data_IF_261760593755
#
_entry.id   IF_261760593755
#
_cell.length_a   1.000
_cell.length_b   1.000
_cell.length_c   1.000
_cell.angle_alpha   90.00
_cell.angle_beta   90.00
_cell.angle_gamma   90.00
#
_symmetry.space_group_name_H-M   'P 1'
#
loop_
_entity.id
_entity.type
_entity.pdbx_description
1 polymer ?
#
# COMPACT_ATOMS: atom_id res chain seq x y z
N UNK A 1 27.19 28.13 23.10
CA UNK A 1 28.22 28.24 22.35
C UNK A 1 28.20 28.68 21.36
N UNK A 2 28.96 29.44 20.29
CA UNK A 2 28.14 30.09 19.36
C UNK A 2 29.20 30.10 18.39
N UNK A 3 28.74 29.38 17.14
CA UNK A 3 29.14 30.12 15.75
C UNK A 3 27.93 30.72 14.89
N UNK A 4 28.12 31.43 14.45
CA UNK A 4 28.66 32.66 13.63
C UNK A 4 29.09 32.35 12.69
N UNK A 5 28.78 33.25 11.40
CA UNK A 5 30.04 33.43 9.74
C UNK A 5 29.25 32.89 8.79
N UNK A 6 28.33 33.81 8.08
CA UNK A 6 28.73 34.44 6.42
C UNK A 6 27.38 34.10 5.80
N UNK A 7 26.86 35.78 5.57
CA UNK A 7 27.76 36.49 5.09
C UNK A 7 27.73 36.91 3.73
N UNK A 8 27.15 37.24 2.91
CA UNK A 8 26.78 38.62 2.07
C UNK A 8 27.44 37.70 0.75
N UNK A 9 26.58 38.16 -0.71
CA UNK A 9 26.98 38.33 -1.85
C UNK A 9 25.64 39.64 -2.40
N UNK A 10 26.22 40.75 -2.57
CA UNK A 10 25.54 41.96 -2.92
C UNK A 10 24.81 41.93 -4.46
N UNK A 11 24.12 42.44 -4.70
CA UNK A 11 23.62 43.54 -5.68
C UNK A 11 24.43 43.56 -6.89
N UNK A 12 23.57 43.33 -7.84
CA UNK A 12 23.53 44.09 -9.68
C UNK A 12 22.88 45.32 -9.99
N UNK A 13 23.04 45.99 -9.84
CA UNK A 13 22.41 47.57 -10.60
C UNK A 13 22.81 47.56 -11.93
N UNK A 14 21.40 47.98 -12.63
CA UNK A 14 21.66 48.62 -13.90
C UNK A 14 20.67 49.19 -14.80
N UNK A 15 21.19 50.28 -14.37
CA UNK A 15 20.20 51.53 -14.68
C UNK A 15 19.56 52.01 -15.80
N UNK A 16 18.95 52.99 -16.29
CA UNK A 16 18.16 53.32 -16.79
C UNK A 16 18.79 54.32 -17.44
N UNK A 17 18.91 54.49 -19.29
CA UNK A 17 19.79 54.84 -19.90
C UNK A 17 18.77 55.85 -21.24
N UNK A 18 18.19 56.50 -20.72
CA UNK A 18 17.81 57.60 -22.04
C UNK A 18 18.60 58.69 -22.16
N UNK A 19 19.23 59.34 -23.64
CA UNK A 19 18.62 60.61 -23.60
C UNK A 19 18.48 60.31 -25.11
N UNK A 20 17.65 61.58 -25.42
CA UNK A 20 17.68 62.88 -27.03
C UNK A 20 17.35 62.25 -28.25
N UNK A 21 16.60 62.89 -28.81
CA UNK A 21 16.58 64.09 -29.67
C UNK A 21 17.40 64.39 -30.35
N UNK A 22 17.16 63.64 -31.77
CA UNK A 22 17.31 64.93 -33.26
C UNK A 22 16.29 64.60 -34.52
N UNK A 23 16.03 65.55 -34.69
CA UNK A 23 14.78 65.96 -35.63
C UNK A 23 15.92 65.91 -36.83
N UNK A 24 14.94 66.36 -38.17
CA UNK A 24 15.26 66.50 -39.48
C UNK A 24 15.87 65.29 -40.11
N UNK A 25 15.18 64.66 -40.60
CA UNK A 25 15.12 64.54 -42.42
C UNK A 25 13.97 63.69 -42.94
N UNK A 26 12.84 64.34 -43.08
CA UNK A 26 11.82 64.00 -44.09
C UNK A 26 12.10 64.49 -45.48
N UNK A 27 12.32 63.92 -46.20
CA UNK A 27 11.77 64.51 -47.62
C UNK A 27 13.46 63.98 -48.42
N UNK A 28 14.11 62.60 -48.50
CA UNK A 28 14.05 62.44 -49.58
C UNK A 28 14.70 61.29 -50.21
N UNK A 29 13.96 59.91 -49.91
CA UNK A 29 13.73 58.75 -50.45
C UNK A 29 12.41 57.82 -50.51
N UNK A 30 11.52 58.43 -50.91
CA UNK A 30 10.00 58.03 -51.57
C UNK A 30 10.48 57.29 -52.90
N UNK A 31 11.61 56.74 -53.43
CA UNK A 31 11.77 56.14 -54.82
C UNK A 31 12.31 55.57 -55.07
N UNK A 32 13.51 54.81 -53.68
CA UNK A 32 14.34 53.82 -53.93
C UNK A 32 13.64 52.80 -53.28
N UNK A 33 12.29 52.45 -54.12
CA UNK A 33 11.60 50.68 -54.00
C UNK A 33 12.12 49.64 -55.01
N UNK A 34 12.65 48.93 -54.53
CA UNK A 34 12.79 47.90 -55.18
C UNK A 34 14.25 47.74 -55.60
N UNK A 35 15.30 47.31 -54.99
CA UNK A 35 16.59 46.62 -55.53
C UNK A 35 16.48 45.38 -54.68
N UNK A 36 16.16 43.99 -55.57
CA UNK A 36 16.32 42.84 -55.30
C UNK A 36 18.24 42.48 -54.53
N UNK A 37 17.78 42.28 -53.29
CA UNK A 37 18.99 42.39 -52.42
C UNK A 37 19.65 43.17 -51.30
N UNK A 38 19.08 43.96 -51.38
CA UNK A 38 19.32 45.12 -50.09
C UNK A 38 19.37 44.09 -48.82
N UNK A 39 20.54 44.25 -47.82
CA UNK A 39 19.96 43.63 -46.49
C UNK A 39 19.07 44.34 -45.82
N UNK A 40 17.71 43.94 -45.76
CA UNK A 40 16.15 44.17 -44.70
C UNK A 40 17.27 44.54 -43.52
N UNK A 41 16.36 45.35 -42.71
CA UNK A 41 16.35 46.04 -41.51
C UNK A 41 16.14 44.66 -40.49
N UNK A 42 16.76 44.60 -39.51
CA UNK A 42 16.04 43.52 -38.66
C UNK A 42 14.42 43.48 -37.88
N UNK A 43 13.73 44.75 -38.75
CA UNK A 43 12.42 44.98 -38.58
C UNK A 43 11.55 44.59 -39.67
N UNK A 44 12.41 45.00 -40.88
CA UNK A 44 11.58 44.94 -41.86
C UNK A 44 10.94 43.50 -42.39
N UNK A 45 9.48 43.03 -41.92
CA UNK A 45 9.21 42.41 -42.00
C UNK A 45 8.50 41.86 -44.19
N UNK A 46 9.27 41.11 -44.48
CA UNK A 46 9.41 41.42 -45.96
C UNK A 46 8.12 40.69 -46.57
N UNK A 47 7.19 41.47 -47.37
CA UNK A 47 5.91 41.12 -48.05
C UNK A 47 5.46 40.65 -48.53
N UNK A 48 6.68 39.74 -49.08
CA UNK A 48 6.46 38.56 -49.57
C UNK A 48 6.53 37.11 -48.93
N UNK A 49 6.82 37.41 -47.69
CA UNK A 49 6.43 36.46 -46.45
C UNK A 49 5.28 36.64 -45.60
N UNK A 50 4.29 37.60 -46.04
CA UNK A 50 3.16 37.73 -45.81
C UNK A 50 2.14 37.12 -46.62
N UNK A 51 2.71 37.02 -48.16
CA UNK A 51 2.07 36.92 -49.12
C UNK A 51 1.80 34.82 -49.63
N UNK A 52 2.61 34.43 -49.05
CA UNK A 52 2.58 32.85 -48.50
C UNK A 52 1.13 32.58 -48.06
N UNK A 53 0.82 31.65 -48.99
CA UNK A 53 -0.65 30.51 -48.61
C UNK A 53 0.00 30.19 -47.52
N UNK A 54 -0.47 30.27 -46.38
CA UNK A 54 -0.42 29.28 -44.95
C UNK A 54 0.10 27.48 -45.47
N UNK A 55 1.03 26.92 -45.87
CA UNK A 55 1.26 25.85 -46.01
C UNK A 55 -0.16 24.93 -44.74
N UNK A 56 -0.76 24.14 -45.43
CA UNK A 56 -1.69 23.62 -44.91
C UNK A 56 -0.82 22.43 -44.15
N UNK A 57 -1.46 21.90 -42.64
CA UNK A 57 -0.79 21.17 -42.23
C UNK A 57 -1.22 19.73 -42.87
N UNK A 58 -0.62 19.05 -43.51
CA UNK A 58 -1.17 17.53 -44.05
C UNK A 58 -1.26 16.71 -42.64
N UNK A 59 -2.42 16.92 -41.62
CA UNK A 59 -2.28 15.56 -40.97
C UNK A 59 -2.98 14.69 -41.42
N UNK A 60 -2.04 13.45 -41.84
CA UNK A 60 -3.04 12.15 -42.31
C UNK A 60 -4.26 11.52 -41.68
N UNK A 61 -5.06 11.16 -42.12
CA UNK A 61 -6.24 10.64 -41.32
C UNK A 61 -5.79 9.35 -40.11
N UNK A 62 -5.16 8.76 -40.86
CA UNK A 62 -4.55 7.48 -39.34
C UNK A 62 -4.18 8.00 -38.65
N UNK A 63 -3.14 9.18 -38.72
CA UNK A 63 -2.49 9.42 -37.46
C UNK A 63 -3.73 10.29 -36.56
N UNK A 64 -4.93 11.10 -37.62
CA UNK A 64 -6.07 11.70 -36.66
C UNK A 64 -6.76 10.47 -35.84
N UNK A 65 -7.37 9.72 -36.32
CA UNK A 65 -7.85 8.57 -35.81
C UNK A 65 -6.89 7.82 -34.35
N UNK A 66 -5.63 7.64 -34.95
CA UNK A 66 -4.83 7.21 -33.88
C UNK A 66 -4.94 7.87 -32.53
N UNK A 67 -4.38 9.30 -32.62
CA UNK A 67 -5.07 10.73 -31.41
C UNK A 67 -6.39 10.50 -30.92
N UNK A 68 -7.31 10.24 -31.54
CA UNK A 68 -8.95 10.63 -31.22
C UNK A 68 -8.93 9.14 -29.87
N UNK A 69 -8.37 7.70 -30.68
CA UNK A 69 -8.61 6.77 -29.94
C UNK A 69 -8.14 6.57 -28.76
N UNK A 70 -6.49 7.28 -28.92
CA UNK A 70 -5.70 7.41 -27.27
C UNK A 70 -6.14 8.28 -26.77
N UNK A 71 -6.91 9.10 -26.84
CA UNK A 71 -7.53 10.03 -26.20
C UNK A 71 -8.77 9.83 -25.64
N UNK A 72 -9.48 9.02 -26.40
CA UNK A 72 -10.88 8.25 -25.61
C UNK A 72 -10.07 7.05 -24.84
N UNK A 73 -9.34 6.60 -25.17
CA UNK A 73 -8.97 5.37 -24.13
C UNK A 73 -8.16 6.21 -22.97
N UNK A 74 -7.47 7.05 -22.85
CA UNK A 74 -6.95 7.75 -21.50
C UNK A 74 -8.17 8.63 -20.89
N UNK A 75 -9.55 9.05 -21.25
CA UNK A 75 -10.27 9.55 -20.55
C UNK A 75 -11.19 8.41 -19.68
N UNK A 76 -11.24 7.20 -20.61
CA UNK A 76 -11.57 6.16 -19.63
C UNK A 76 -11.03 6.07 -18.92
N UNK A 77 -9.95 5.71 -18.58
CA UNK A 77 -9.09 5.18 -17.68
C UNK A 77 -9.37 6.39 -16.54
N UNK A 78 -8.91 7.78 -17.01
CA UNK A 78 -9.36 8.98 -15.98
C UNK A 78 -10.92 8.79 -15.50
N UNK A 79 -11.53 8.18 -15.92
CA UNK A 79 -12.84 8.41 -15.50
C UNK A 79 -13.01 8.54 -14.19
N UNK A 80 -12.31 7.36 -13.91
CA UNK A 80 -12.87 6.95 -11.96
C UNK A 80 -12.12 7.55 -11.24
N UNK A 81 -10.94 8.86 -11.66
CA UNK A 81 -10.30 9.90 -10.78
C UNK A 81 -10.95 10.73 -11.07
N UNK A 82 -11.89 11.36 -11.97
CA UNK A 82 -12.59 12.12 -12.39
C UNK A 82 -14.05 11.94 -11.47
N UNK A 83 -14.54 11.35 -11.33
CA UNK A 83 -15.61 10.80 -10.20
C UNK A 83 -15.48 10.94 -9.06
N UNK A 84 -13.77 10.44 -8.84
CA UNK A 84 -13.33 10.61 -7.28
C UNK A 84 -13.38 12.17 -6.74
N UNK A 85 -12.33 13.04 -7.69
CA UNK A 85 -12.55 14.30 -7.70
C UNK A 85 -13.71 15.32 -7.55
N UNK A 86 -14.94 14.53 -8.07
CA UNK A 86 -16.28 15.63 -7.53
C UNK A 86 -17.05 15.06 -6.43
N UNK A 87 -16.27 14.27 -5.87
CA UNK A 87 -17.43 14.00 -4.24
C UNK A 87 -16.81 14.65 -3.39
N UNK A 88 -15.83 15.87 -3.52
CA UNK A 88 -15.85 16.71 -2.26
C UNK A 88 -15.15 16.70 -1.41
N UNK A 89 -14.29 17.63 -0.22
CA UNK A 89 -13.08 16.94 0.55
C UNK A 89 -13.69 16.67 1.52
N UNK A 90 -15.04 16.34 1.74
CA UNK A 90 -15.79 15.62 3.24
C UNK A 90 -15.71 14.39 2.96
N UNK A 91 -15.50 12.92 3.53
CA UNK A 91 -15.45 12.07 3.47
C UNK A 91 -16.76 11.50 4.11
N UNK A 92 -17.06 10.84 3.61
CA UNK A 92 -18.33 9.40 4.49
C UNK A 92 -17.89 8.56 5.52
N UNK A 93 -18.11 9.51 6.58
CA UNK A 93 -18.00 8.55 7.95
C UNK A 93 -19.00 7.32 8.06
N UNK A 94 -18.28 6.04 7.90
CA UNK A 94 -18.66 5.07 8.56
C UNK A 94 -18.05 4.62 9.90
N UNK A 95 -19.44 4.01 10.69
CA UNK A 95 -19.27 4.04 11.93
C UNK A 95 -18.27 2.40 12.31
N UNK A 96 -18.52 1.41 11.34
CA UNK A 96 -17.19 0.33 11.65
C UNK A 96 -17.11 -0.51 9.81
N UNK A 97 -16.11 -1.13 10.25
CA UNK A 97 -15.74 -2.15 8.81
C UNK A 97 -16.63 -2.58 7.93
N UNK A 98 -17.67 -2.90 9.10
CA UNK A 98 -18.86 -3.73 8.48
C UNK A 98 -19.48 -3.05 8.11
N UNK A 99 -19.91 -1.92 8.64
CA UNK A 99 -20.81 -0.90 7.92
C UNK A 99 -20.15 -0.19 6.41
N UNK A 100 -19.23 0.00 6.60
CA UNK A 100 -17.93 -0.13 4.84
C UNK A 100 -18.56 -0.65 4.21
N UNK A 101 -18.31 -1.99 4.61
CA UNK A 101 -18.95 -2.94 3.14
C UNK A 101 -19.46 -3.97 3.03
N UNK A 102 -20.87 -3.40 3.52
CA UNK A 102 -22.39 -2.98 3.62
C UNK A 102 -22.80 -2.16 2.49
N UNK A 103 -21.92 -0.90 2.46
CA UNK A 103 -22.42 0.29 1.99
C UNK A 103 -22.55 -0.41 -0.09
N UNK A 104 -23.73 0.38 -0.35
CA UNK A 104 -23.61 -0.03 -2.24
C UNK A 104 -22.87 1.01 -2.23
N UNK A 105 -22.13 0.66 -3.77
CA UNK A 105 -21.34 1.67 -4.71
C UNK A 105 -19.88 1.95 -3.55
N UNK A 106 -19.03 1.20 -3.27
CA UNK A 106 -18.01 1.16 -2.44
C UNK A 106 -17.24 1.32 -3.22
N UNK A 107 -17.01 1.26 -4.77
CA UNK A 107 -15.45 1.42 -5.37
C UNK A 107 -15.86 2.89 -6.01
N UNK A 108 -14.67 3.51 -5.72
CA UNK A 108 -13.91 4.72 -6.01
C UNK A 108 -14.75 5.83 -4.82
N UNK A 109 -15.14 5.62 -3.57
CA UNK A 109 -15.79 6.46 -2.65
C UNK A 109 -14.32 7.21 -1.54
N UNK A 110 -14.78 8.20 -1.67
CA UNK A 110 -14.12 9.13 0.00
C UNK A 110 -14.54 8.75 1.01
N UNK A 111 -14.02 7.91 1.74
CA UNK A 111 -14.29 7.34 2.92
C UNK A 111 -13.49 7.29 4.23
N UNK A 112 -14.26 7.53 5.61
CA UNK A 112 -13.50 7.73 6.66
C UNK A 112 -13.61 6.34 7.24
N UNK A 113 -13.42 5.98 8.57
CA UNK A 113 -13.91 4.99 9.70
C UNK A 113 -12.63 4.68 10.84
N UNK A 114 -13.09 4.19 11.55
CA UNK A 114 -11.88 3.25 13.17
C UNK A 114 -11.74 1.94 12.68
N UNK A 115 -10.65 1.54 12.20
CA UNK A 115 -10.16 0.15 11.69
C UNK A 115 -8.77 -0.16 12.53
N UNK A 116 -8.80 -1.45 13.58
CA UNK A 116 -7.50 -2.00 13.54
C UNK A 116 -6.47 -2.84 12.55
N UNK A 117 -5.46 -2.48 12.20
CA UNK A 117 -5.00 -2.89 11.12
C UNK A 117 -4.10 -4.41 11.87
N UNK A 118 -3.95 -5.45 10.93
CA UNK A 118 -3.70 -6.67 11.59
C UNK A 118 -2.28 -6.32 11.40
N UNK A 119 -1.52 -5.94 11.86
CA UNK A 119 -0.52 -5.16 12.11
C UNK A 119 0.90 -6.63 12.14
N UNK A 120 0.71 -7.72 12.39
CA UNK A 120 1.11 -8.96 12.43
C UNK A 120 1.70 -9.26 11.14
N UNK A 121 0.43 -9.05 10.18
CA UNK A 121 0.31 -9.44 8.39
C UNK A 121 0.32 -7.80 8.09
N UNK A 122 1.35 -7.00 8.21
CA UNK A 122 1.63 -5.46 7.35
C UNK A 122 2.90 -6.31 6.40
N UNK A 123 2.26 -6.46 4.99
CA UNK A 123 3.10 -6.79 4.33
C UNK A 123 3.57 -5.40 3.58
N UNK A 124 4.72 -5.03 2.95
CA UNK A 124 5.45 -4.04 2.28
C UNK A 124 4.78 -4.03 0.70
N UNK A 125 4.59 -2.93 0.20
CA UNK A 125 4.12 -2.76 -1.50
C UNK A 125 5.23 -1.90 -1.86
N UNK A 126 6.32 -2.32 -2.99
CA UNK A 126 6.78 -1.08 -3.38
C UNK A 126 5.71 -1.21 -5.10
N UNK A 127 5.66 -0.08 -4.20
CA UNK A 127 4.77 0.19 -5.96
C UNK A 127 5.82 1.23 -6.95
N UNK A 128 6.53 2.06 -6.71
CA UNK A 128 7.48 2.15 -7.09
C UNK A 128 9.18 1.83 -7.06
N UNK A 129 9.73 1.45 -8.03
CA UNK A 129 11.30 1.09 -7.64
C UNK A 129 12.40 2.58 -7.17
N UNK A 130 11.67 3.55 -6.81
CA UNK A 130 12.49 4.66 -6.20
C UNK A 130 11.69 5.07 -4.73
N UNK A 131 10.70 4.48 -4.84
CA UNK A 131 10.03 5.27 -3.37
C UNK A 131 11.02 4.62 -2.05
N UNK A 132 11.55 5.46 -1.72
CA UNK A 132 12.81 4.67 -0.37
C UNK A 132 12.34 4.24 1.10
N UNK A 133 10.65 4.58 1.12
CA UNK A 133 9.49 4.11 2.14
C UNK A 133 8.54 2.84 1.98
N UNK A 134 8.35 2.56 0.97
CA UNK A 134 7.38 1.75 0.23
C UNK A 134 6.32 2.16 0.77
N UNK A 135 4.96 1.17 0.56
CA UNK A 135 3.59 1.41 0.67
C UNK A 135 3.71 -0.07 1.96
N UNK A 136 2.93 0.27 2.93
CA UNK A 136 2.19 -0.61 3.86
C UNK A 136 1.03 -1.30 3.49
N UNK A 137 0.72 -2.59 3.28
CA UNK A 137 -0.77 -2.94 3.27
C UNK A 137 -0.82 -3.99 4.25
N UNK A 138 -1.98 -3.86 4.93
CA UNK A 138 -1.81 -4.71 6.36
C UNK A 138 -4.32 -4.83 6.02
N UNK A 139 -4.14 -5.98 6.08
CA UNK A 139 -5.55 -6.06 6.46
C UNK A 139 -6.47 -5.29 7.75
N UNK A 140 -7.48 -5.56 7.30
CA UNK A 140 -7.97 -5.09 8.88
C UNK A 140 -9.12 -6.05 9.67
N UNK A 141 -8.63 -6.06 11.33
CA UNK A 141 -9.05 -7.25 12.20
C UNK A 141 -10.81 -7.01 12.18
N UNK A 142 -10.94 -8.38 12.20
CA UNK A 142 -12.96 -8.69 11.97
C UNK A 142 -13.34 -8.32 10.59
N UNK A 143 -12.55 -8.45 9.57
CA UNK A 143 -13.51 -8.05 7.89
C UNK A 143 -13.33 -9.34 7.26
N UNK A 144 -12.72 -10.31 7.91
CA UNK A 144 -12.86 -12.12 6.98
C UNK A 144 -11.32 -11.91 5.52
N UNK A 145 -10.58 -10.66 5.80
CA UNK A 145 -9.80 -10.66 4.87
C UNK A 145 -10.56 -9.43 3.70
N UNK A 146 -11.75 -9.04 3.62
CA UNK A 146 -12.53 -8.41 2.98
C UNK A 146 -12.04 -6.58 3.18
N UNK A 147 -11.40 -6.03 3.85
CA UNK A 147 -11.05 -4.94 4.24
C UNK A 147 -9.34 -4.94 4.19
N UNK A 148 -8.61 -3.88 3.65
CA UNK A 148 -7.37 -4.28 3.42
C UNK A 148 -7.10 -2.27 3.79
N UNK A 149 -6.15 -2.41 4.25
CA UNK A 149 -5.32 -0.48 4.27
C UNK A 149 -3.95 -0.55 3.74
N UNK A 150 -4.06 0.20 2.75
CA UNK A 150 -2.84 1.13 2.52
C UNK A 150 -2.60 2.31 2.70
N UNK A 151 -1.44 1.70 3.58
CA UNK A 151 -0.94 3.37 4.15
C UNK A 151 0.43 3.62 3.56
N UNK A 152 0.92 4.74 3.97
CA UNK A 152 2.05 5.17 3.80
C UNK A 152 3.41 4.51 4.46
N UNK A 153 4.00 4.00 4.30
CA UNK A 153 5.10 3.03 5.07
C UNK A 153 6.64 3.98 5.62
N UNK A 154 6.52 5.26 5.09
CA UNK A 154 8.09 5.62 5.58
C UNK A 154 7.30 5.83 7.39
N UNK A 155 8.58 5.03 7.91
CA UNK A 155 9.25 4.90 8.81
C UNK A 155 9.24 6.49 9.98
N UNK A 156 10.14 7.39 8.95
CA UNK A 156 10.56 8.88 9.74
C UNK A 156 9.06 9.51 9.30
N UNK A 157 8.07 9.59 9.01
CA UNK A 157 6.51 10.17 8.53
C UNK A 157 5.41 9.56 9.12
N UNK A 158 5.68 8.51 8.90
CA UNK A 158 4.42 7.62 9.71
C UNK A 158 4.37 8.11 11.22
N UNK A 159 3.38 9.07 11.17
CA UNK A 159 2.84 9.67 12.75
C UNK A 159 1.65 8.64 13.35
N UNK A 160 2.19 7.76 14.70
CA UNK A 160 1.61 6.88 14.84
C UNK A 160 0.42 7.20 15.11
N UNK A 161 -0.64 6.97 14.64
CA UNK A 161 -1.64 7.17 14.54
C UNK A 161 -2.54 6.11 15.95
N UNK A 162 -2.94 7.22 17.04
CA UNK A 162 -3.24 6.65 17.72
C UNK A 162 -4.76 6.28 17.99
N UNK A 163 -5.56 6.56 17.14
CA UNK A 163 -6.89 6.80 17.22
C UNK A 163 -7.44 5.47 16.10
N UNK A 164 -6.75 5.17 15.05
CA UNK A 164 -7.10 4.01 14.56
C UNK A 164 -7.99 4.46 13.58
N UNK A 165 -8.01 5.65 12.97
CA UNK A 165 -9.07 6.21 12.15
C UNK A 165 -8.79 6.74 10.94
N UNK A 166 -8.94 6.06 9.89
CA UNK A 166 -8.63 6.37 8.92
C UNK A 166 -9.40 6.73 7.68
N UNK A 167 -8.88 7.84 6.72
CA UNK A 167 -9.79 8.27 5.79
C UNK A 167 -9.06 8.24 4.04
N UNK A 168 -9.61 7.96 3.22
CA UNK A 168 -8.83 7.61 1.53
C UNK A 168 -10.17 7.19 0.95
N UNK A 169 -9.03 6.87 -0.10
CA UNK A 169 -10.29 6.50 -1.26
C UNK A 169 -10.90 4.96 -1.01
N UNK A 170 -11.57 4.60 -1.22
CA UNK A 170 -12.09 2.72 -1.49
C UNK A 170 -12.07 2.53 -2.62
N UNK A 171 -11.07 1.74 -3.22
CA UNK A 171 -11.06 0.70 -4.52
C UNK A 171 -11.36 -0.61 -4.45
N UNK A 172 -11.78 -1.92 -5.08
CA UNK A 172 -11.56 -2.79 -5.47
C UNK A 172 -10.31 -3.31 -5.50
N UNK A 173 -9.92 -4.47 -4.43
CA UNK A 173 -8.59 -4.85 -4.05
C UNK A 173 -8.37 -5.58 -5.81
N UNK A 174 -8.72 -6.17 -6.63
CA UNK A 174 -8.62 -6.85 -7.59
C UNK A 174 -8.41 -5.98 -8.85
N UNK A 175 -8.56 -4.80 -8.43
CA UNK A 175 -8.17 -3.78 -9.95
C UNK A 175 -6.72 -2.97 -9.38
N UNK A 176 -6.43 -3.85 -8.26
CA UNK A 176 -4.62 -2.90 -7.86
C UNK A 176 -3.85 -3.64 -8.50
N UNK A 177 -2.76 -3.26 -8.93
CA UNK A 177 -1.43 -4.15 -9.50
C UNK A 177 -1.00 -5.17 -8.95
N UNK A 178 -0.67 -5.16 -7.81
CA UNK A 178 -0.59 -5.78 -6.93
C UNK A 178 -1.62 -6.54 -6.38
N UNK A 179 -2.61 -7.13 -6.99
CA UNK A 179 -3.85 -7.64 -6.36
C UNK A 179 -3.61 -9.09 -6.39
N UNK A 180 -3.12 -10.15 -7.77
CA UNK A 180 -2.59 -11.00 -8.19
C UNK A 180 -1.34 -11.79 -7.02
N UNK A 181 -0.20 -10.80 -7.35
CA UNK A 181 1.30 -10.76 -6.74
C UNK A 181 0.71 -11.57 -4.82
N UNK A 182 0.41 -10.35 -4.31
CA UNK A 182 -0.55 -10.38 -3.18
C UNK A 182 -1.64 -12.04 -2.97
N UNK A 183 -2.53 -12.41 -3.70
CA UNK A 183 -3.22 -13.33 -3.52
C UNK A 183 -2.12 -14.95 -3.51
N UNK A 184 -1.49 -14.59 -4.41
CA UNK A 184 -0.04 -15.58 -4.51
C UNK A 184 0.60 -15.68 -3.26
N UNK A 185 1.11 -14.48 -2.54
CA UNK A 185 1.79 -14.53 -1.59
C UNK A 185 1.27 -15.05 -0.58
N UNK A 186 -0.18 -14.95 -0.22
CA UNK A 186 -1.20 -15.03 0.83
C UNK A 186 -1.28 -16.76 0.70
N UNK A 187 -1.48 -16.99 -0.39
CA UNK A 187 -1.24 -18.85 -0.40
C UNK A 187 -0.13 -19.25 -0.57
N UNK A 188 1.22 -18.82 -0.89
CA UNK A 188 1.99 -19.22 -0.66
C UNK A 188 2.61 -19.45 1.11
N UNK A 189 2.31 -18.07 1.75
CA UNK A 189 2.61 -18.03 3.09
C UNK A 189 1.35 -18.45 4.28
N UNK A 190 1.60 -19.87 4.61
CA UNK A 190 0.58 -19.75 5.23
C UNK A 190 1.18 -19.32 6.92
N UNK A 191 0.45 -19.00 8.13
CA UNK A 191 0.92 -18.02 9.25
C UNK A 191 -0.10 -18.98 10.62
N UNK A 192 0.53 -18.61 11.92
CA UNK A 192 -0.39 -19.06 12.52
C UNK A 192 -1.22 -17.86 12.99
N UNK A 193 -2.22 -18.30 13.25
CA UNK A 193 -3.77 -17.10 13.63
C UNK A 193 -4.06 -17.71 14.76
N UNK A 194 -4.27 -17.03 15.96
CA UNK A 194 -4.27 -17.12 17.26
C UNK A 194 -5.97 -16.75 17.61
N UNK A 195 -6.49 -18.24 18.36
CA UNK A 195 -7.75 -18.20 18.86
C UNK A 195 -7.48 -18.31 20.27
N UNK A 196 -9.03 -17.84 20.67
CA UNK A 196 -8.58 -17.88 22.09
C UNK A 196 -9.32 -19.08 22.43
N UNK A 197 -9.78 -19.64 23.99
CA UNK A 197 -9.95 -21.31 24.46
C UNK A 197 -11.02 -21.40 24.15
N UNK A 198 -12.10 -20.20 24.40
CA UNK A 198 -13.81 -20.27 24.02
C UNK A 198 -13.76 -20.39 22.77
N UNK A 199 -13.19 -19.77 21.81
CA UNK A 199 -13.88 -19.55 20.00
C UNK A 199 -13.18 -21.25 19.58
N UNK A 200 -12.15 -21.70 20.01
CA UNK A 200 -11.43 -23.21 19.88
C UNK A 200 -12.37 -24.35 20.07
N UNK A 201 -12.82 -24.13 21.63
CA UNK A 201 -13.79 -24.85 22.53
C UNK A 201 -14.82 -25.48 21.65
N UNK A 202 -15.59 -24.00 21.76
CA UNK A 202 -17.03 -24.06 21.07
C UNK A 202 -16.70 -24.37 19.30
N UNK A 203 -15.43 -24.42 18.68
CA UNK A 203 -15.55 -25.19 17.51
C UNK A 203 -15.01 -26.97 17.24
N UNK A 204 -14.73 -27.11 18.82
CA UNK A 204 -13.99 -28.63 18.39
C UNK A 204 -15.26 -29.19 18.89
N UNK A 205 -16.23 -28.53 20.09
CA UNK A 205 -17.75 -29.26 20.51
C UNK A 205 -18.56 -29.01 19.33
N UNK A 206 -18.56 -28.20 18.45
CA UNK A 206 -19.99 -28.55 17.55
C UNK A 206 -19.24 -29.38 16.12
N UNK A 207 -17.83 -30.06 16.26
CA UNK A 207 -17.35 -30.18 14.96
C UNK A 207 -17.52 -29.80 13.68
N UNK A 208 -17.00 -28.11 13.76
CA UNK A 208 -17.15 -27.43 13.22
C UNK A 208 -15.54 -27.25 12.33
N UNK A 209 -15.46 -26.99 10.78
CA UNK A 209 -14.52 -26.29 10.30
C UNK A 209 -14.37 -25.09 10.83
N UNK A 210 -14.78 -24.12 10.99
CA UNK A 210 -14.86 -23.17 11.47
C UNK A 210 -14.68 -22.88 12.32
N UNK A 211 -13.02 -21.81 12.74
CA UNK A 211 -12.85 -20.90 14.12
C UNK A 211 -12.91 -19.87 13.82
N UNK A 212 -13.02 -19.35 14.69
CA UNK A 212 -12.87 -17.33 15.24
C UNK A 212 -11.63 -17.47 15.74
N UNK A 213 -10.72 -16.52 14.89
CA UNK A 213 -9.42 -16.02 15.67
C UNK A 213 -9.62 -14.82 16.85
N UNK A 214 -9.08 -14.18 16.96
CA UNK A 214 -8.68 -13.61 18.47
C UNK A 214 -9.06 -12.25 18.14
N UNK A 215 -8.90 -11.62 16.72
CA UNK A 215 -9.29 -10.83 16.35
C UNK A 215 -10.96 -11.10 15.47
N UNK A 216 -11.61 -12.13 15.45
CA UNK A 216 -13.34 -12.26 15.27
C UNK A 216 -13.15 -13.10 14.08
N UNK A 217 -12.01 -13.26 13.00
CA UNK A 217 -12.21 -13.46 11.45
C UNK A 217 -12.38 -15.29 11.87
N UNK A 218 -13.44 -15.53 10.84
CA UNK A 218 -13.41 -16.76 10.70
C UNK A 218 -12.26 -17.27 9.40
N UNK A 219 -11.69 -18.58 10.03
CA UNK A 219 -11.06 -19.65 9.61
C UNK A 219 -11.69 -21.11 9.23
N UNK A 220 -11.09 -20.95 8.08
CA UNK A 220 -10.86 -22.39 7.55
C UNK A 220 -10.30 -23.65 8.08
N UNK A 221 -10.42 -24.48 9.13
CA UNK A 221 -9.25 -25.39 9.24
C UNK A 221 -9.69 -26.72 8.78
N UNK A 222 -8.62 -27.61 8.36
CA UNK A 222 -8.34 -28.88 7.76
C UNK A 222 -8.13 -29.56 8.96
N UNK A 223 -8.62 -31.18 9.13
CA UNK A 223 -7.96 -31.84 9.95
C UNK A 223 -6.90 -32.29 9.93
N UNK A 224 -6.02 -31.89 8.86
CA UNK A 224 -4.43 -31.81 8.85
C UNK A 224 -3.57 -30.44 8.59
N UNK A 225 -4.70 -29.52 9.40
CA UNK A 225 -4.18 -28.13 9.38
C UNK A 225 -3.09 -27.99 10.48
N UNK A 226 -1.94 -27.40 10.46
CA UNK A 226 -1.56 -27.63 11.97
C UNK A 226 -1.49 -26.55 13.09
N UNK A 227 -1.17 -26.94 14.44
CA UNK A 227 -1.88 -26.06 15.32
C UNK A 227 -0.85 -26.30 16.37
N UNK A 228 -0.56 -24.90 17.03
CA UNK A 228 0.71 -25.10 18.03
C UNK A 228 -0.40 -25.07 19.03
N UNK A 229 -0.09 -25.58 20.06
CA UNK A 229 -1.18 -25.23 21.43
C UNK A 229 -0.56 -24.47 22.55
N UNK A 230 -1.05 -22.76 22.71
CA UNK A 230 0.00 -22.60 24.38
C UNK A 230 -1.02 -22.88 25.03
N UNK A 231 -0.09 -23.18 26.74
CA UNK A 231 -0.69 -23.68 27.68
C UNK A 231 0.28 -23.14 28.73
N UNK A 232 -0.18 -22.51 29.81
CA UNK A 232 0.51 -22.52 31.16
C UNK A 232 1.11 -23.74 31.82
N UNK A 233 2.00 -23.49 32.06
CA UNK A 233 2.47 -25.34 33.04
C UNK A 233 2.32 -24.45 34.13
N UNK A 234 1.27 -25.76 34.90
CA UNK A 234 1.18 -24.87 36.21
C UNK A 234 2.14 -25.56 37.38
N UNK A 235 2.14 -24.44 37.94
CA UNK A 235 3.35 -24.20 39.12
C UNK A 235 4.14 -23.80 38.82
N UNK A 236 5.00 -23.88 37.43
CA UNK A 236 6.08 -23.51 37.10
C UNK A 236 6.44 -21.82 36.35
N UNK A 237 7.03 -21.01 36.95
CA UNK A 237 7.29 -19.17 36.58
C UNK A 237 9.09 -20.22 36.13
N UNK A 238 8.68 -18.75 35.49
CA UNK A 238 9.68 -18.25 34.70
C UNK A 238 10.16 -16.78 35.13
N UNK A 239 11.41 -16.41 36.07
CA UNK A 239 11.70 -15.26 36.41
C UNK A 239 13.38 -15.00 35.71
N UNK A 240 12.94 -13.67 35.03
CA UNK A 240 13.78 -12.98 34.09
C UNK A 240 14.28 -12.04 35.12
N UNK A 241 15.43 -11.69 34.62
CA UNK A 241 16.31 -10.86 35.96
C UNK A 241 17.46 -10.17 34.58
N UNK A 242 17.80 -9.05 34.96
CA UNK A 242 18.64 -7.69 34.16
C UNK A 242 19.70 -7.94 35.44
N UNK A 243 21.23 -7.57 34.49
CA UNK A 243 22.49 -7.03 35.15
C UNK A 243 21.77 -5.72 35.70
N UNK A 244 22.35 -5.97 37.02
CA UNK A 244 22.36 -4.24 37.73
C UNK A 244 23.45 -4.33 38.38
N UNK A 245 23.90 -2.80 38.72
CA UNK A 245 25.34 -2.80 39.53
C UNK A 245 25.25 -3.82 40.96
N UNK A 246 24.10 -3.87 41.68
CA UNK A 246 24.42 -4.85 42.62
C UNK A 246 24.26 -6.43 42.56
N UNK A 247 23.41 -6.47 40.69
CA UNK A 247 23.26 -8.10 40.78
C UNK A 247 24.26 -7.94 39.22
N UNK A 248 25.42 -8.21 39.01
CA UNK A 248 26.22 -8.01 37.84
C UNK A 248 26.06 -9.33 37.35
N UNK A 249 26.12 -10.61 37.73
CA UNK A 249 26.41 -11.86 37.26
C UNK A 249 24.57 -12.83 37.37
N UNK A 250 24.84 -13.80 36.54
CA UNK A 250 24.01 -15.10 36.73
C UNK A 250 23.70 -15.49 38.34
N UNK A 251 25.30 -16.20 38.52
CA UNK A 251 25.40 -16.83 39.79
C UNK A 251 24.88 -16.28 41.13
N UNK A 252 25.31 -14.44 40.83
CA UNK A 252 24.52 -13.56 42.27
C UNK A 252 23.10 -13.60 42.29
N UNK A 253 22.75 -13.50 40.60
CA UNK A 253 21.26 -13.82 40.71
C UNK A 253 20.57 -14.86 41.27
N UNK A 254 21.10 -16.15 40.95
CA UNK A 254 20.74 -17.40 41.43
C UNK A 254 20.88 -17.54 43.00
N UNK A 255 22.24 -17.17 44.07
CA UNK A 255 21.87 -16.80 45.12
C UNK A 255 21.25 -16.14 46.09
N UNK A 256 20.88 -15.15 45.53
CA UNK A 256 19.00 -14.17 46.01
C UNK A 256 18.38 -14.58 45.86
N UNK A 257 17.95 -15.75 44.48
CA UNK A 257 16.92 -16.19 44.35
C UNK A 257 16.85 -17.68 44.99
N UNK A 258 18.00 -17.96 45.00
CA UNK A 258 17.94 -19.44 46.10
C UNK A 258 17.79 -18.73 47.66
N UNK A 259 18.13 -17.71 48.14
CA UNK A 259 17.91 -16.92 49.32
C UNK A 259 16.74 -16.78 49.76
N UNK A 260 15.25 -16.29 48.43
CA UNK A 260 13.62 -16.55 48.98
C UNK A 260 13.22 -17.51 48.76
N UNK A 261 14.08 -19.06 48.61
CA UNK A 261 13.85 -20.03 48.15
C UNK A 261 12.55 -20.31 46.98
N UNK A 262 13.07 -18.71 46.01
CA UNK A 262 12.13 -19.76 44.71
C UNK A 262 13.66 -20.44 43.88
N UNK A 263 14.81 -20.74 43.79
CA UNK A 263 15.42 -21.73 43.05
C UNK A 263 16.89 -22.54 43.81
N UNK A 264 16.61 -23.17 43.39
CA UNK A 264 17.72 -24.25 44.21
C UNK A 264 19.17 -23.21 43.90
N UNK A 265 19.80 -23.38 45.39
CA UNK A 265 21.47 -22.86 45.30
C UNK A 265 22.31 -22.84 43.92
N UNK A 266 22.23 -23.89 43.38
CA UNK A 266 22.89 -24.21 42.20
C UNK A 266 22.16 -24.16 40.68
N UNK A 267 21.52 -23.48 41.09
CA UNK A 267 19.89 -23.41 39.40
C UNK A 267 20.98 -22.43 38.51
N UNK A 268 21.27 -22.90 37.41
CA UNK A 268 21.26 -22.66 36.21
C UNK A 268 20.59 -21.75 35.35
N UNK A 269 20.43 -20.86 34.51
CA UNK A 269 19.83 -20.13 33.87
C UNK A 269 19.35 -20.88 32.60
N UNK A 270 18.30 -21.07 32.42
CA UNK A 270 17.51 -21.62 30.98
C UNK A 270 17.91 -21.12 29.76
N UNK A 271 17.96 -19.50 29.88
CA UNK A 271 18.81 -18.86 28.99
C UNK A 271 18.97 -17.40 29.33
N UNK A 272 20.77 -16.99 29.01
CA UNK A 272 21.26 -16.13 29.28
C UNK A 272 21.48 -15.29 27.62
N UNK A 273 21.04 -14.23 27.75
CA UNK A 273 21.36 -13.08 26.89
C UNK A 273 22.41 -12.14 27.59
N UNK A 274 23.86 -11.63 27.11
CA UNK A 274 24.57 -10.48 27.87
C UNK A 274 24.24 -10.29 29.07
N UNK A 275 23.09 -9.82 29.60
CA UNK A 275 22.79 -9.05 30.60
C UNK A 275 21.47 -9.13 31.28
N UNK A 276 20.78 -10.31 30.46
CA UNK A 276 19.64 -10.55 31.08
C UNK A 276 19.66 -12.85 30.99
N UNK A 277 19.06 -12.75 32.04
CA UNK A 277 19.24 -14.10 32.37
C UNK A 277 17.42 -15.02 32.78
N UNK A 278 17.43 -16.10 32.96
CA UNK A 278 16.19 -16.35 32.75
C UNK A 278 16.18 -17.61 33.46
N UNK A 279 15.31 -17.99 34.37
CA UNK A 279 15.60 -18.82 35.47
C UNK A 279 14.19 -19.74 35.46
N UNK A 280 13.80 -20.53 35.89
CA UNK A 280 12.71 -21.54 36.06
C UNK A 280 12.83 -21.91 37.43
N UNK A 281 11.66 -21.38 38.02
CA UNK A 281 11.41 -21.87 39.56
C UNK A 281 10.33 -23.07 39.47
N UNK A 282 10.25 -24.01 40.43
CA UNK A 282 8.84 -25.06 40.38
C UNK A 282 8.42 -25.10 41.67
N UNK A 283 8.56 -23.58 42.45
CA UNK A 283 8.13 -23.47 43.70
C UNK A 283 6.31 -23.77 43.02
N UNK A 284 5.62 -23.94 43.81
CA UNK A 284 3.71 -24.12 43.72
C UNK A 284 3.68 -22.90 43.88
N UNK A 285 3.93 -21.67 43.21
CA UNK A 285 3.44 -20.19 43.61
C UNK A 285 2.66 -19.83 42.55
N UNK A 286 1.97 -19.17 42.68
CA UNK A 286 1.42 -18.33 41.64
C UNK A 286 2.19 -17.05 41.05
N UNK A 287 2.44 -16.91 40.08
CA UNK A 287 3.05 -16.02 39.72
C UNK A 287 3.11 -14.71 40.41
N UNK A 288 1.98 -14.29 40.52
CA UNK A 288 1.83 -13.20 41.69
C UNK A 288 2.54 -13.39 43.62
N UNK A 289 2.45 -14.74 43.78
CA UNK A 289 3.65 -14.77 44.44
C UNK A 289 5.21 -14.96 44.56
N UNK A 290 5.39 -14.90 43.53
CA UNK A 290 7.08 -14.83 42.87
C UNK A 290 6.82 -13.02 43.34
N UNK A 291 6.16 -12.47 42.13
CA UNK A 291 6.26 -10.96 42.28
C UNK A 291 6.59 -10.59 43.48
N UNK A 292 5.61 -10.56 44.28
CA UNK A 292 5.35 -10.52 45.82
C UNK A 292 6.50 -10.63 46.68
N UNK A 293 7.06 -11.66 46.04
CA UNK A 293 8.89 -11.91 46.80
C UNK A 293 9.67 -11.23 46.51
N UNK A 294 9.92 -11.07 45.40
CA UNK A 294 11.17 -10.34 44.61
C UNK A 294 10.79 -8.84 45.10
N UNK A 295 9.79 -8.59 44.99
CA UNK A 295 9.58 -6.97 45.38
C UNK A 295 9.68 -7.11 46.64
N UNK A 296 9.47 -7.71 47.98
CA UNK A 296 9.82 -7.42 49.14
C UNK A 296 11.27 -7.34 49.34
N UNK A 297 11.97 -8.09 48.41
CA UNK A 297 13.30 -8.10 48.27
C UNK A 297 13.93 -7.28 47.98
N UNK A 298 13.67 -6.75 47.18
CA UNK A 298 13.67 -5.10 46.68
C UNK A 298 14.69 -5.56 45.13
N UNK A 299 14.26 -6.76 44.50
CA UNK A 299 14.79 -7.36 43.44
C UNK A 299 14.05 -6.50 42.31
N UNK A 300 14.03 -5.55 42.21
CA UNK A 300 13.60 -4.41 41.11
C UNK A 300 13.79 -5.17 39.63
N UNK A 301 14.86 -5.64 39.59
CA UNK A 301 15.24 -5.70 38.20
C UNK A 301 14.98 -6.98 37.22
N UNK A 302 13.98 -7.28 38.22
CA UNK A 302 13.90 -8.72 38.48
C UNK A 302 12.25 -9.00 38.27
N UNK A 303 11.39 -9.73 37.04
CA UNK A 303 10.16 -10.12 36.87
C UNK A 303 9.83 -11.36 36.73
N UNK A 304 8.64 -11.81 37.23
CA UNK A 304 8.40 -13.53 36.91
C UNK A 304 7.05 -13.43 35.85
N UNK A 305 6.94 -14.56 35.52
CA UNK A 305 5.95 -14.62 34.12
C UNK A 305 5.29 -15.76 33.96
N UNK A 306 4.90 -16.32 33.86
CA UNK A 306 4.19 -17.73 33.59
C UNK A 306 4.99 -18.46 32.74
N UNK A 307 5.67 -19.69 33.27
CA UNK A 307 5.95 -20.75 32.03
C UNK A 307 4.92 -21.12 31.09
N UNK A 308 4.99 -20.58 29.53
CA UNK A 308 4.30 -21.02 28.67
C UNK A 308 4.81 -22.45 28.17
N UNK A 309 4.23 -23.37 27.70
CA UNK A 309 4.62 -24.49 26.64
C UNK A 309 3.89 -24.35 25.64
N UNK A 310 4.75 -25.04 24.24
CA UNK A 310 4.04 -25.14 23.47
C UNK A 310 4.13 -26.76 22.65
N UNK A 311 2.90 -26.77 22.36
CA UNK A 311 2.70 -28.31 21.58
C UNK A 311 2.47 -28.24 20.08
N UNK A 312 3.01 -28.92 18.95
CA UNK A 312 2.43 -28.90 17.57
C UNK A 312 1.73 -30.55 17.43
N UNK A 313 0.69 -30.26 17.21
CA UNK A 313 -0.26 -31.02 16.18
C UNK A 313 -0.83 -30.78 15.20
N UNK A 314 -2.40 -31.38 14.91
CA UNK A 314 -2.62 -30.71 13.79
C UNK A 314 -4.35 -31.01 14.21
N UNK A 315 -5.03 -30.13 13.51
CA UNK A 315 -6.63 -29.61 14.20
C UNK A 315 -7.67 -30.80 14.33
N UNK A 316 -7.18 -32.09 13.58
CA UNK A 316 -8.19 -33.53 13.67
C UNK A 316 -7.72 -34.08 14.80
N UNK A 317 -5.98 -34.10 15.30
CA UNK A 317 -5.64 -34.83 16.15
C UNK A 317 -6.71 -34.13 17.28
N UNK A 318 -7.48 -32.64 17.53
CA UNK A 318 -7.39 -31.76 18.83
C UNK A 318 -9.10 -33.17 19.25
N UNK A 319 -9.36 -32.67 20.20
CA UNK A 319 -10.83 -32.84 21.22
C UNK A 319 -11.12 -32.30 22.08
N UNK A 320 -12.51 -32.34 22.21
CA UNK A 320 -12.60 -31.64 23.31
C UNK A 320 -13.69 -32.35 24.47
N UNK A 321 -13.80 -32.96 25.64
CA UNK A 321 -13.89 -33.92 26.35
C UNK A 321 -13.97 -33.51 27.91
N UNK A 322 -15.02 -33.67 28.66
CA UNK A 322 -15.08 -33.16 30.18
C UNK A 322 -14.67 -31.90 30.46
N UNK A 323 -14.29 -30.79 29.58
CA UNK A 323 -13.84 -30.03 30.18
C UNK A 323 -12.14 -29.94 29.74
N UNK A 324 -11.61 -30.70 29.40
CA UNK A 324 -10.21 -30.77 28.41
C UNK A 324 -10.24 -30.95 27.52
N UNK A 325 -8.70 -29.54 26.74
CA UNK A 325 -8.22 -30.42 25.36
C UNK A 325 -7.17 -31.88 25.42
N UNK A 326 -7.93 -32.28 24.46
CA UNK A 326 -6.68 -33.56 24.74
C UNK A 326 -6.25 -33.89 23.00
N UNK A 327 -5.00 -34.45 23.01
CA UNK A 327 -4.45 -34.36 21.88
C UNK A 327 -3.36 -35.37 22.43
N UNK A 328 -2.74 -36.44 21.39
CA UNK A 328 -1.71 -37.41 21.63
C UNK A 328 -1.68 -37.70 23.05
N UNK A 329 -1.31 -37.77 24.06
CA UNK A 329 -1.01 -38.50 25.46
C UNK A 329 -1.76 -37.22 26.41
N UNK A 330 -1.51 -36.11 25.96
CA UNK A 330 -2.10 -34.74 26.94
C UNK A 330 -3.40 -34.74 27.37
N UNK A 331 -3.77 -33.95 28.18
CA UNK A 331 -5.08 -33.84 28.21
C UNK A 331 -4.86 -32.59 29.40
N UNK A 332 -5.39 -31.23 28.77
CA UNK A 332 -5.48 -30.03 29.23
C UNK A 332 -6.67 -29.48 29.64
N UNK A 333 -6.31 -29.10 31.11
CA UNK A 333 -7.89 -28.29 31.11
C UNK A 333 -7.85 -27.19 30.58
N UNK A 334 -9.29 -26.73 30.42
CA UNK A 334 -9.20 -25.52 29.12
C UNK A 334 -8.88 -24.04 30.14
N UNK A 335 -8.58 -23.96 31.23
CA UNK A 335 -8.38 -23.03 31.68
C UNK A 335 -6.77 -22.98 31.90
N UNK A 336 -6.01 -23.70 31.43
CA UNK A 336 -4.69 -23.86 31.66
C UNK A 336 -4.22 -23.28 29.53
N UNK A 337 -4.78 -23.63 28.82
CA UNK A 337 -4.67 -23.44 27.75
C UNK A 337 -4.64 -21.72 27.24
N UNK A 338 -4.02 -20.87 26.44
CA UNK A 338 -3.72 -19.46 26.18
C UNK A 338 -4.41 -19.16 25.53
N UNK A 339 -3.64 -19.81 24.51
CA UNK A 339 -3.79 -19.75 22.72
C UNK A 339 -3.98 -21.04 21.59
N UNK A 340 -4.75 -21.06 21.10
CA UNK A 340 -4.34 -22.18 19.98
C UNK A 340 -4.17 -21.38 18.64
N UNK A 341 -2.97 -21.53 18.19
CA UNK A 341 -2.62 -21.17 16.75
C UNK A 341 -2.59 -22.19 15.49
N UNK A 342 -3.44 -22.72 14.88
CA UNK A 342 -3.67 -22.98 13.76
C UNK A 342 -2.70 -22.59 12.49
N UNK A 343 -2.27 -22.87 11.78
CA UNK A 343 -1.38 -22.29 10.84
C UNK A 343 -2.44 -22.52 9.29
N UNK A 344 -3.06 -21.79 9.14
CA UNK A 344 -3.87 -21.50 7.50
C UNK A 344 -3.39 -20.65 6.48
N UNK A 345 -3.30 -20.98 5.69
CA UNK A 345 -3.82 -20.04 4.41
C UNK A 345 -4.45 -19.91 4.43
N UNK A 346 -4.42 -17.98 4.10
CA UNK A 346 -5.54 -17.12 4.29
C UNK A 346 -5.51 -17.17 2.49
N UNK A 347 -6.97 -16.71 1.89
CA UNK A 347 -7.71 -16.19 1.31
C UNK A 347 -7.73 -15.07 1.18
N UNK A 348 -7.61 -14.29 -0.34
CA UNK A 348 -8.31 -12.83 -0.66
C UNK A 348 -9.42 -13.13 -1.62
N UNK A 349 -10.30 -12.73 -0.85
CA UNK A 349 -11.98 -12.75 -1.11
C UNK A 349 -12.02 -11.66 -2.82
N UNK A 350 -12.64 -12.48 -3.65
CA UNK A 350 -12.79 -11.85 -4.82
C UNK A 350 -13.37 -10.36 -4.81
N UNK A 351 -14.20 -9.60 -3.85
CA UNK A 351 -14.71 -8.87 -3.49
C UNK A 351 -14.29 -7.36 -2.40
N UNK A 352 -12.80 -7.95 -2.00
CA UNK A 352 -11.77 -7.45 -1.13
C UNK A 352 -12.08 -5.77 -2.02
N UNK A 353 -11.34 -5.38 -0.96
CA UNK A 353 -11.50 -3.59 -0.68
C UNK A 353 -10.17 -3.08 -0.16
N UNK A 354 -9.46 -2.15 -0.74
CA UNK A 354 -8.84 -1.48 -0.03
C UNK A 354 -9.06 -0.08 0.10
N UNK A 355 -8.24 0.79 1.16
CA UNK A 355 -8.78 1.99 1.74
C UNK A 355 -7.61 2.86 1.49
N UNK A 356 -7.35 3.41 0.48
CA UNK A 356 -5.90 3.90 0.07
C UNK A 356 -5.73 5.24 1.15
N UNK A 357 -5.21 5.00 1.95
CA UNK A 357 -5.20 5.69 3.59
C UNK A 357 -4.31 7.16 2.57
N UNK A 358 -4.83 8.76 3.58
CA UNK A 358 -4.64 9.61 2.70
C UNK A 358 -4.51 10.12 1.24
N UNK A 359 -5.47 9.76 0.19
CA UNK A 359 -5.79 10.12 -0.64
C UNK A 359 -7.23 10.60 -0.95
N UNK A 360 -6.65 12.06 -0.88
CA UNK A 360 -8.29 12.62 -1.20
C UNK A 360 -8.34 13.55 -2.80
N UNK A 361 -9.83 13.67 -2.45
CA UNK A 361 -10.48 14.47 -3.65
C UNK A 361 -9.75 15.54 -4.30
N UNK A 362 -9.53 16.27 -3.56
CA UNK A 362 -8.50 17.54 -3.91
C UNK A 362 -7.21 17.37 -4.58
N UNK A 363 -6.30 16.20 -4.15
CA UNK A 363 -5.03 16.00 -4.89
C UNK A 363 -5.27 15.94 -6.69
N UNK A 364 -6.48 15.57 -7.52
CA UNK A 364 -6.77 14.92 -8.04
C UNK A 364 -7.20 16.37 -8.80
N UNK A 365 -7.15 17.57 -8.36
CA UNK A 365 -7.52 19.10 -9.41
C UNK A 365 -7.05 19.05 -10.67
N UNK A 366 -5.90 18.45 -11.05
CA UNK A 366 -5.34 18.47 -12.38
C UNK A 366 -6.14 17.68 -13.09
N UNK A 367 -7.03 16.92 -12.67
CA UNK A 367 -7.49 14.99 -13.36
C UNK A 367 -9.11 16.13 -14.49
N UNK A 368 -9.59 17.08 -13.92
CA UNK A 368 -10.79 17.76 -14.71
C UNK A 368 -10.10 18.23 -16.28
N UNK A 369 -8.82 19.02 -15.86
CA UNK A 369 -8.17 19.92 -16.96
C UNK A 369 -7.29 19.14 -17.86
N UNK A 370 -7.14 17.78 -17.05
CA UNK A 370 -6.51 16.96 -17.99
C UNK A 370 -7.54 16.59 -19.09
N UNK A 371 -8.46 15.72 -18.60
CA UNK A 371 -9.83 15.40 -19.40
C UNK A 371 -10.41 16.55 -20.48
N UNK A 372 -10.37 17.93 -20.36
CA UNK A 372 -10.81 18.72 -20.95
C UNK A 372 -10.21 19.08 -21.92
N UNK A 373 -8.62 18.55 -21.98
CA UNK A 373 -7.60 18.91 -23.14
C UNK A 373 -7.92 17.80 -23.26
N UNK A 374 -7.82 16.75 -23.46
CA UNK A 374 -8.12 15.10 -23.94
C UNK A 374 -9.33 14.93 -25.00
N UNK A 375 -10.07 15.85 -24.32
CA UNK A 375 -11.82 16.07 -24.55
C UNK A 375 -11.44 16.91 -26.00
N UNK A 376 -10.25 17.87 -25.81
CA UNK A 376 -10.70 18.83 -27.06
C UNK A 376 -9.86 18.18 -27.86
N UNK A 377 -8.72 18.19 -28.24
CA UNK A 377 -7.72 17.23 -28.63
C UNK A 377 -8.31 15.89 -29.67
N UNK A 378 -9.43 15.48 -29.05
CA UNK A 378 -9.89 14.19 -29.61
C UNK A 378 -10.85 15.13 -30.41
N UNK A 379 -11.93 16.27 -29.84
CA UNK A 379 -12.70 16.53 -30.90
C UNK A 379 -12.09 17.55 -32.67
N UNK A 380 -10.80 18.31 -31.94
CA UNK A 380 -9.82 18.59 -33.03
C UNK A 380 -9.63 17.68 -34.18
N UNK A 381 -9.02 16.64 -33.99
CA UNK A 381 -8.81 15.39 -34.50
C UNK A 381 -9.72 14.61 -35.33
N UNK A 382 -10.70 14.90 -34.28
CA UNK A 382 -11.69 14.01 -34.93
C UNK A 382 -12.73 15.06 -35.78
N UNK A 383 -12.55 16.29 -36.22
CA UNK A 383 -13.21 17.07 -36.90
C UNK A 383 -12.01 17.38 -38.05
N UNK A 384 -10.76 16.85 -38.48
CA UNK A 384 -9.62 17.15 -39.21
C UNK A 384 -9.68 15.77 -40.08
N UNK A 385 -9.85 14.70 -38.91
CA UNK A 385 -10.40 13.18 -39.82
C UNK A 385 -11.67 13.36 -40.76
N UNK A 386 -12.97 13.76 -40.49
CA UNK A 386 -13.96 13.93 -41.42
C UNK A 386 -14.04 14.95 -42.19
N UNK A 387 -13.24 15.86 -41.83
CA UNK A 387 -12.49 16.94 -43.19
C UNK A 387 -12.03 15.82 -44.08
N UNK A 388 -10.84 15.23 -44.18
CA UNK A 388 -9.84 14.37 -44.82
C UNK A 388 -10.46 13.48 -45.68
N UNK A 389 -11.60 12.90 -44.99
CA UNK A 389 -12.10 11.97 -45.51
C UNK A 389 -13.40 12.69 -46.86
N UNK A 390 -13.76 13.65 -46.33
CA UNK A 390 -14.72 14.49 -47.47
C UNK A 390 -13.71 14.98 -48.54
N UNK A 391 -12.51 15.33 -48.18
CA UNK A 391 -11.48 16.14 -49.38
C UNK A 391 -11.01 14.93 -50.06
N UNK A 392 -10.56 13.98 -49.68
CA UNK A 392 -10.28 12.62 -49.92
C UNK A 392 -11.17 12.52 -51.91
N UNK A 393 -10.96 12.80 -52.60
CA UNK A 393 -12.12 12.53 -53.73
C UNK A 393 -11.77 10.81 -54.23
N UNK A 394 -12.95 10.50 -54.22
CA UNK A 394 -13.66 8.93 -54.68
C UNK A 394 -11.94 8.85 -55.73
N UNK A 395 -11.12 8.04 -55.64
CA UNK A 395 -10.13 7.58 -56.65
C UNK A 395 -10.86 6.62 -57.54
N UNK A 396 -12.11 6.44 -57.72
CA UNK A 396 -13.02 5.98 -58.18
C UNK A 396 -13.19 6.55 -59.82
N UNK A 397 -12.41 6.40 -60.41
CA UNK A 397 -12.43 6.44 -62.12
C UNK A 397 -11.10 6.76 -63.04
N UNK A 398 -10.23 6.01 -62.47
CA UNK A 398 -9.09 5.35 -63.58
C UNK A 398 -9.16 4.02 -63.53
N UNK A 399 -10.03 3.37 -63.90
CA UNK A 399 -10.42 1.90 -64.35
C UNK A 399 -9.61 2.38 -65.58
N UNK A 400 -8.16 1.67 -65.60
CA UNK A 400 -7.55 1.68 -66.75
C UNK A 400 -7.82 0.68 -67.91
N UNK A 401 -8.93 0.97 -69.17
CA UNK A 401 -9.11 -0.22 -69.86
C UNK A 401 -8.22 -0.83 -70.67
N UNK A 402 -6.73 -0.48 -70.39
CA UNK A 402 -5.96 -1.35 -71.21
C UNK A 402 -5.39 -2.68 -70.86
N UNK A 403 -5.97 -3.14 -69.98
CA UNK A 403 -5.35 -4.53 -69.55
C UNK A 403 -6.23 -5.67 -70.17
N UNK A 404 -6.72 -4.95 -71.42
CA UNK A 404 -7.53 -6.14 -72.64
C UNK A 404 -6.80 -6.82 -73.50
N UNK A 405 -5.09 -7.40 -73.81
CA UNK A 405 -4.88 -8.50 -73.90
C UNK A 405 -3.79 -9.18 -73.64
N UNK A 406 -4.59 -10.06 -73.60
CA UNK A 406 -4.50 -11.77 -73.94
C UNK A 406 -3.56 -12.15 -74.90
N UNK A 407 -2.58 -12.80 -75.60
CA UNK A 407 -2.52 -13.85 -75.06
C UNK A 407 -1.15 -15.17 -75.57
N UNK A 408 -1.33 -16.21 -74.69
CA UNK A 408 -0.75 -17.21 -75.61
C UNK A 408 0.47 -17.83 -75.38
N UNK A 409 0.96 -19.33 -74.82
CA UNK A 409 1.57 -20.23 -75.22
C UNK A 409 3.10 -19.86 -75.17
N UNK A 410 3.82 -21.08 -74.58
CA UNK A 410 5.36 -21.27 -74.80
C UNK A 410 5.35 -22.30 -74.05
N UNK A 411 4.94 -23.97 -74.49
CA UNK A 411 5.42 -25.01 -73.88
C UNK A 411 6.97 -25.57 -73.89
N UNK A 412 7.24 -26.31 -72.99
CA UNK A 412 8.37 -27.36 -73.03
C UNK A 412 9.78 -26.89 -72.30
N UNK A 413 10.14 -27.46 -71.38
CA UNK A 413 10.73 -28.63 -71.21
C UNK A 413 10.84 -29.42 -69.80
#
# INVERSE_FOLDING_TARGET
MADDRNSESPADNHAPTTPETAASNADADANADEHPGRPRGRDELDPELLSLAPKRLNIGPLLALSVVVFSLYIMVRLAADLGFWTQGDEPVVYESPAALLAAEDLDNSFAQLAAVPDRVYALRVDHQAESVSGNRLAPVQGTDERLWLLLEGSVWSAHVRNDEVYAGRVRELAEMPFAEPLRAHLRESPRPRFATPEAARAALESADTRLRDAAGDALEVAADTPVRVFHTAPGRVLIETIASERLPDAATWAGELAALGLLAADAEPISSEERVWVFETTTTGEVAAVETALLDARLLAASARPLETIHETTWGALSSAGGTLRFGEHALPWEQLTWLAPTVTRGLPDDAVVLLAGEVPAVYWYVPLLFGLLALSALLFAWALVRALRESPSSDGETDPASKHAPADAAAA
#
